data_IF_496173698177
#
_entry.id   IF_496173698177
#
_cell.length_a   1.000
_cell.length_b   1.000
_cell.length_c   1.000
_cell.angle_alpha   90.00
_cell.angle_beta   90.00
_cell.angle_gamma   90.00
#
_symmetry.space_group_name_H-M   'P 1'
#
loop_
_entity.id
_entity.type
_entity.pdbx_description
1 polymer ?
#
# COMPACT_ATOMS: atom_id res chain seq x y z
N UNK A 1 -1.80 -4.84 25.29
CA UNK A 1 -3.07 -4.88 25.05
C UNK A 1 -3.26 -4.38 23.97
N UNK A 2 -2.90 -3.29 23.56
CA UNK A 2 -3.31 -2.94 22.67
C UNK A 2 -3.49 -4.56 21.09
N UNK A 3 -2.10 -4.94 20.82
CA UNK A 3 -2.04 -6.12 20.50
C UNK A 3 -3.62 -7.12 20.51
N UNK A 4 -3.94 -7.29 21.73
CA UNK A 4 -5.14 -8.05 21.69
C UNK A 4 -6.20 -7.41 21.40
N UNK A 5 -6.69 -6.25 21.67
CA UNK A 5 -7.59 -5.75 20.75
C UNK A 5 -8.09 -5.69 19.69
N UNK A 6 -6.82 -5.19 18.91
CA UNK A 6 -6.36 -5.73 17.86
C UNK A 6 -7.11 -6.93 16.98
N UNK A 7 -6.75 -7.65 17.74
CA UNK A 7 -7.19 -9.14 16.94
C UNK A 7 -8.12 -10.05 17.10
N UNK A 8 -8.40 -9.76 18.78
CA UNK A 8 -9.31 -9.90 19.39
C UNK A 8 -10.74 -9.87 19.56
N UNK A 9 -11.16 -8.23 19.89
CA UNK A 9 -11.92 -7.51 20.17
C UNK A 9 -13.55 -8.68 19.22
N UNK A 10 -14.50 -8.11 20.08
CA UNK A 10 -15.57 -8.47 19.14
C UNK A 10 -16.01 -7.08 18.23
N UNK A 11 -15.96 -5.73 18.91
CA UNK A 11 -16.19 -4.87 17.90
C UNK A 11 -15.39 -4.36 16.67
N UNK A 12 -15.86 -4.70 16.01
CA UNK A 12 -14.57 -4.33 14.36
C UNK A 12 -14.20 -2.83 14.70
N UNK A 13 -15.19 -1.80 14.75
CA UNK A 13 -14.40 -0.61 15.60
C UNK A 13 -13.47 -0.25 16.66
N UNK A 14 -13.51 -1.32 17.58
CA UNK A 14 -12.49 -1.35 18.39
C UNK A 14 -10.91 -1.43 18.07
N UNK A 15 -11.32 -2.98 17.00
CA UNK A 15 -10.05 -3.51 16.21
C UNK A 15 -9.43 -2.47 15.53
N UNK A 16 -10.71 -1.77 14.81
CA UNK A 16 -9.81 -0.95 13.45
C UNK A 16 -8.94 0.34 14.52
N UNK A 17 -9.23 0.72 15.81
CA UNK A 17 -9.08 1.88 16.43
C UNK A 17 -7.79 1.28 17.40
N UNK A 18 -7.57 0.01 17.71
CA UNK A 18 -6.39 -0.11 17.89
C UNK A 18 -5.31 -1.26 17.11
N UNK A 19 -5.44 -1.46 15.75
CA UNK A 19 -4.73 -1.25 14.71
C UNK A 19 -4.15 0.37 14.83
N UNK A 20 -4.83 0.87 14.15
CA UNK A 20 -4.30 2.17 14.31
C UNK A 20 -3.57 2.73 14.91
N UNK A 21 -3.94 2.43 16.52
CA UNK A 21 -2.64 3.01 17.70
C UNK A 21 -1.94 2.08 17.94
N UNK A 22 -1.70 1.42 17.25
CA UNK A 22 -0.48 0.16 16.95
C UNK A 22 0.72 0.94 16.52
N UNK A 23 0.52 1.67 15.94
CA UNK A 23 1.64 2.53 14.86
C UNK A 23 2.19 3.49 15.90
N UNK A 24 1.89 4.01 17.18
CA UNK A 24 2.60 4.86 18.00
C UNK A 24 3.02 3.94 19.17
N UNK A 25 3.20 2.25 18.83
CA UNK A 25 3.83 1.67 20.17
C UNK A 25 5.16 0.85 19.90
N UNK A 26 5.99 0.85 20.80
CA UNK A 26 7.23 0.34 20.48
C UNK A 26 7.60 -0.88 20.89
N UNK A 27 6.49 -1.83 21.10
CA UNK A 27 6.75 -3.28 21.83
C UNK A 27 6.95 -4.33 20.01
N UNK A 28 7.94 -5.36 20.94
CA UNK A 28 7.99 -5.73 19.58
C UNK A 28 7.00 -6.97 19.27
N UNK A 29 5.47 -6.85 19.44
CA UNK A 29 4.44 -7.14 18.92
C UNK A 29 3.03 -7.05 18.15
N UNK A 30 3.85 -5.34 17.94
CA UNK A 30 3.36 -4.44 16.70
C UNK A 30 3.41 -5.33 15.72
N UNK A 31 4.66 -5.33 14.83
CA UNK A 31 4.58 -5.95 13.30
C UNK A 31 3.59 -6.88 13.40
N UNK A 32 3.93 -8.15 14.21
CA UNK A 32 3.13 -9.49 13.97
C UNK A 32 1.84 -8.93 14.11
N UNK A 33 1.01 -8.06 15.25
CA UNK A 33 -0.44 -8.10 14.78
C UNK A 33 -1.11 -7.11 14.03
N UNK A 34 -0.09 -5.98 13.56
CA UNK A 34 -0.60 -5.43 12.14
C UNK A 34 -0.31 -6.24 11.26
N UNK A 35 0.60 -6.63 10.45
CA UNK A 35 0.24 -8.13 9.35
C UNK A 35 -0.97 -8.87 9.86
N UNK A 36 -1.10 -9.67 10.95
CA UNK A 36 -2.43 -10.35 11.04
C UNK A 36 -3.63 -9.36 11.24
N UNK A 37 -3.71 -8.29 11.19
CA UNK A 37 -4.83 -7.19 10.93
C UNK A 37 -4.97 -7.40 9.43
N UNK A 38 -4.42 -7.24 8.46
CA UNK A 38 -4.29 -7.27 7.21
C UNK A 38 -5.20 -8.17 6.80
N UNK A 39 -5.27 -9.41 7.74
CA UNK A 39 -6.30 -10.23 7.42
C UNK A 39 -7.52 -10.57 8.20
N UNK A 40 -8.18 -9.35 8.71
CA UNK A 40 -9.40 -9.00 9.45
C UNK A 40 -10.66 -9.17 8.59
N UNK A 41 -11.62 -10.09 9.13
CA UNK A 41 -12.71 -10.11 8.48
C UNK A 41 -13.32 -8.76 8.05
N UNK A 42 -12.95 -7.52 8.41
CA UNK A 42 -13.75 -6.63 8.00
C UNK A 42 -12.79 -5.69 7.11
N UNK A 43 -12.93 -5.54 6.20
CA UNK A 43 -12.11 -4.53 5.23
C UNK A 43 -11.91 -2.72 5.77
N UNK A 44 -12.40 -2.49 6.47
CA UNK A 44 -12.03 -1.65 7.26
C UNK A 44 -10.83 -1.42 8.28
N UNK A 45 -11.05 -2.29 8.79
CA UNK A 45 -9.59 -3.23 9.66
C UNK A 45 -8.21 -3.32 8.78
N UNK A 46 -8.62 -4.25 7.72
CA UNK A 46 -7.50 -4.25 7.01
C UNK A 46 -6.99 -3.05 6.25
N UNK A 47 -7.75 -2.29 5.96
CA UNK A 47 -7.47 -0.69 5.25
C UNK A 47 -6.34 0.07 6.57
N UNK A 48 -6.55 -0.23 7.39
CA UNK A 48 -6.40 1.05 8.69
C UNK A 48 -5.04 -0.13 8.91
N UNK A 49 -4.85 -1.48 8.55
CA UNK A 49 -3.60 -2.27 9.29
C UNK A 49 -2.28 -1.71 7.88
N UNK A 50 -3.02 -1.37 6.45
CA UNK A 50 -2.03 -0.73 5.58
C UNK A 50 -1.64 0.12 5.73
N UNK A 51 -2.37 1.38 6.26
CA UNK A 51 -2.29 2.11 6.29
C UNK A 51 -0.98 2.49 7.45
N UNK A 52 -1.51 2.11 8.60
CA UNK A 52 -0.59 2.07 9.71
C UNK A 52 1.50 1.24 9.35
N UNK A 53 1.00 -0.08 8.45
CA UNK A 53 2.09 -0.64 8.28
C UNK A 53 3.23 0.42 7.37
N UNK A 54 2.64 1.05 6.56
CA UNK A 54 3.02 2.23 5.37
C UNK A 54 3.78 3.27 6.21
N UNK A 55 2.74 3.84 7.78
CA UNK A 55 3.57 5.08 8.23
C UNK A 55 4.53 4.45 9.24
N UNK A 56 4.91 2.91 9.83
CA UNK A 56 5.65 2.09 10.30
C UNK A 56 6.92 1.99 9.48
N UNK A 57 6.71 2.21 8.41
CA UNK A 57 8.21 1.98 7.25
C UNK A 57 9.16 0.85 7.44
N UNK A 58 8.23 -0.32 8.36
CA UNK A 58 8.98 -1.63 7.99
C UNK A 58 9.43 -2.41 7.20
N UNK A 59 10.70 -2.97 6.44
CA UNK A 59 11.10 -3.85 5.72
C UNK A 59 10.14 -5.03 5.59
N UNK A 60 9.44 -5.75 7.10
CA UNK A 60 9.05 -7.02 6.67
C UNK A 60 7.96 -7.21 6.74
N UNK A 61 6.99 -5.97 6.57
CA UNK A 61 5.95 -5.80 6.30
C UNK A 61 5.56 -5.94 4.52
N UNK A 62 6.81 -5.76 4.11
CA UNK A 62 6.63 -6.03 2.53
C UNK A 62 5.48 -7.00 1.62
N UNK A 63 6.03 -8.26 2.04
CA UNK A 63 5.35 -9.69 1.70
C UNK A 63 4.08 -9.25 1.86
N UNK A 64 3.40 -9.37 3.47
CA UNK A 64 1.93 -9.09 3.95
C UNK A 64 1.31 -8.00 3.17
N UNK A 65 1.20 -6.71 2.92
CA UNK A 65 1.52 -5.76 2.13
C UNK A 65 1.29 -6.33 0.60
N UNK A 66 2.10 -6.84 0.17
CA UNK A 66 2.38 -7.19 -1.71
C UNK A 66 0.97 -8.11 -1.74
N UNK A 67 0.57 -9.22 -0.37
CA UNK A 67 -1.05 -9.98 -0.43
C UNK A 67 -1.53 -9.22 -0.36
N UNK A 68 -1.98 -8.09 0.24
CA UNK A 68 -3.07 -7.01 0.31
C UNK A 68 -3.20 -6.52 -1.15
N UNK A 69 -2.13 -6.05 -2.28
CA UNK A 69 -3.10 -5.55 -3.65
C UNK A 69 -3.64 -7.16 -3.98
N UNK A 70 -4.24 -7.99 -3.50
CA UNK A 70 -5.19 -8.55 -4.22
C UNK A 70 -6.42 -8.14 -3.53
N UNK A 71 -6.42 -7.74 -2.31
CA UNK A 71 -7.86 -7.56 -1.18
C UNK A 71 -8.80 -7.42 -2.32
N UNK A 72 -10.12 -7.81 -1.67
CA UNK A 72 -11.35 -7.49 -2.75
C UNK A 72 -11.77 -6.21 -2.50
N UNK A 73 -11.61 -5.77 -1.72
CA UNK A 73 -11.82 -4.22 -1.33
C UNK A 73 -10.75 -3.12 -2.33
N UNK A 74 -11.14 -2.33 -3.36
CA UNK A 74 -10.01 -1.18 -3.55
C UNK A 74 -9.64 -0.64 -2.97
N UNK A 75 -10.00 -0.07 -1.59
CA UNK A 75 -9.80 0.58 -0.70
C UNK A 75 -8.53 0.07 -0.10
N UNK A 76 -8.48 -1.71 0.33
CA UNK A 76 -7.58 -1.59 0.89
C UNK A 76 -6.53 -2.27 -0.05
N UNK A 77 -6.35 -2.35 -1.27
CA UNK A 77 -5.76 -2.17 -1.95
C UNK A 77 -4.53 -0.96 -2.13
N UNK A 78 -5.64 0.09 -2.62
CA UNK A 78 -5.19 1.61 -2.34
C UNK A 78 -3.82 1.44 -1.63
N UNK A 79 -4.38 1.47 -0.19
CA UNK A 79 -3.30 1.63 1.45
C UNK A 79 -2.64 0.90 0.86
N UNK A 80 -2.17 -0.58 0.76
CA UNK A 80 -1.03 -1.50 0.18
C UNK A 80 -0.15 -0.82 -0.54
N UNK A 81 -0.81 -0.45 -1.07
CA UNK A 81 -0.24 0.17 -2.73
C UNK A 81 0.81 1.81 -2.28
N UNK A 82 0.06 2.28 -1.71
CA UNK A 82 0.74 3.65 -1.33
C UNK A 82 2.08 3.00 -0.18
N UNK A 83 1.73 2.12 1.06
CA UNK A 83 2.35 1.55 1.90
C UNK A 83 4.10 0.71 1.21
N UNK A 84 3.87 0.15 0.16
CA UNK A 84 4.51 -0.61 -0.52
C UNK A 84 6.12 0.60 -1.90
N UNK A 85 4.56 1.71 -1.64
CA UNK A 85 5.91 2.55 -2.70
C UNK A 85 6.75 3.24 -1.43
N UNK A 86 6.08 3.69 -0.06
CA UNK A 86 7.02 4.03 1.06
C UNK A 86 8.07 3.06 1.37
N UNK A 87 7.62 1.78 1.61
CA UNK A 87 8.83 0.81 1.42
C UNK A 87 10.02 0.76 0.14
N UNK A 88 9.27 0.71 -0.75
CA UNK A 88 10.74 1.00 -1.82
C UNK A 88 10.83 -0.54 -1.89
N UNK A 89 9.13 -1.20 -1.63
CA UNK A 89 9.45 -2.92 -1.68
C UNK A 89 9.21 -3.46 -3.08
N UNK A 90 10.52 -3.50 -3.68
CA UNK A 90 10.74 -3.62 -4.91
C UNK A 90 10.06 -4.68 -6.04
N UNK A 91 10.31 -5.82 -5.03
CA UNK A 91 9.03 -7.45 -5.55
C UNK A 91 7.47 -6.60 -5.51
N UNK A 92 7.29 -5.94 -5.28
CA UNK A 92 5.83 -5.21 -5.77
C UNK A 92 5.66 -4.73 -7.21
N UNK A 93 6.77 -4.62 -7.96
CA UNK A 93 7.03 -3.83 -9.22
C UNK A 93 5.87 -4.53 -9.91
N UNK A 94 5.75 -5.60 -10.13
CA UNK A 94 4.63 -6.16 -11.62
C UNK A 94 3.20 -6.19 -10.59
N UNK A 95 3.17 -6.42 -9.61
CA UNK A 95 1.57 -6.30 -9.12
C UNK A 95 0.91 -4.69 -9.08
N UNK A 96 2.01 -3.67 -9.15
CA UNK A 96 1.49 -2.53 -9.13
C UNK A 96 1.43 -2.14 -11.08
N UNK A 97 2.21 -2.08 -11.54
CA UNK A 97 2.24 -2.02 -12.78
C UNK A 97 0.82 -2.95 -13.27
N UNK A 98 -0.08 -4.04 -13.10
CA UNK A 98 -1.15 -4.55 -13.47
C UNK A 98 -2.51 -3.38 -12.99
N UNK A 99 -1.89 -2.77 -11.58
CA UNK A 99 -3.10 -1.72 -11.40
C UNK A 99 -3.12 -0.47 -11.70
N UNK A 100 -2.39 -0.24 -13.17
CA UNK A 100 -2.26 0.89 -14.07
C UNK A 100 -3.46 0.57 -14.70
N UNK A 101 -3.64 -0.54 -14.75
CA UNK A 101 -4.98 -1.16 -15.65
C UNK A 101 -6.14 -0.50 -15.06
N UNK A 102 -6.04 -0.70 -13.41
CA UNK A 102 -7.48 -1.12 -12.47
C UNK A 102 -9.06 0.04 -13.38
N UNK A 103 -10.47 -0.30 -13.05
CA UNK A 103 -11.25 0.20 -13.17
C UNK A 103 -11.20 1.80 -12.59
N UNK A 104 -10.55 1.55 -11.20
CA UNK A 104 -10.76 2.53 -10.35
C UNK A 104 -9.71 3.90 -10.67
N UNK A 105 -9.75 5.27 -10.81
CA UNK A 105 -8.84 6.04 -11.04
C UNK A 105 -7.83 6.42 -10.16
N UNK A 106 -8.47 6.63 -8.86
CA UNK A 106 -7.63 7.01 -7.64
C UNK A 106 -6.60 5.62 -7.16
N UNK A 107 -6.83 4.28 -7.91
CA UNK A 107 -6.00 3.06 -7.40
C UNK A 107 -4.72 3.36 -8.72
N UNK A 108 -5.40 3.31 -10.09
CA UNK A 108 -4.22 3.81 -10.86
C UNK A 108 -3.25 4.78 -10.90
N UNK A 109 -4.18 6.08 -10.00
CA UNK A 109 -2.96 7.21 -9.40
C UNK A 109 -2.21 6.89 -8.31
N UNK A 110 -2.46 5.54 -7.50
CA UNK A 110 -1.56 5.45 -6.35
C UNK A 110 -0.56 4.60 -6.90
N UNK A 111 -0.78 3.85 -7.58
CA UNK A 111 -0.37 2.89 -8.48
C UNK A 111 1.13 3.27 -9.02
N UNK A 112 0.55 4.41 -9.85
CA UNK A 112 1.77 5.24 -10.57
C UNK A 112 2.73 5.97 -9.56
N UNK A 113 1.68 6.21 -8.13
CA UNK A 113 3.10 6.84 -7.53
C UNK A 113 3.63 6.52 -6.28
N UNK A 114 3.26 4.54 -6.51
CA UNK A 114 3.96 3.63 -5.88
C UNK A 114 5.25 3.51 -7.00
N UNK A 115 5.20 3.09 -8.16
CA UNK A 115 6.25 2.96 -8.66
C UNK A 115 6.96 4.11 -9.13
N UNK A 116 7.08 4.93 -9.05
CA UNK A 116 7.79 5.81 -8.89
C UNK A 116 8.51 6.03 -7.43
N UNK A 117 8.15 5.88 -6.61
CA UNK A 117 8.46 5.63 -5.21
C UNK A 117 10.01 4.42 -5.19
N UNK A 118 9.05 3.33 -5.85
CA UNK A 118 10.25 2.37 -5.84
C UNK A 118 11.60 2.67 -7.01
N UNK A 119 11.42 3.67 -7.53
CA UNK A 119 12.18 3.95 -8.28
C UNK A 119 12.87 2.49 -9.30
N UNK A 120 12.17 1.98 -9.50
CA UNK A 120 12.87 0.80 -10.31
C UNK A 120 12.66 1.50 -11.87
N UNK A 121 13.97 1.32 -13.00
CA UNK A 121 13.61 1.85 -14.42
C UNK A 121 12.99 0.60 -15.46
N UNK A 122 12.91 -0.59 -14.49
CA UNK A 122 11.73 -1.70 -15.23
C UNK A 122 10.91 -1.31 -15.44
N UNK A 123 9.59 -0.33 -14.94
CA UNK A 123 8.46 0.15 -14.75
C UNK A 123 8.32 1.24 -15.49
N UNK A 124 9.47 1.78 -16.12
CA UNK A 124 9.62 2.59 -17.83
C UNK A 124 8.41 2.36 -18.56
N UNK A 125 8.29 1.30 -19.61
CA UNK A 125 7.50 1.36 -20.04
C UNK A 125 6.71 1.11 -19.88
N UNK A 126 5.87 0.43 -18.88
CA UNK A 126 4.48 0.47 -18.24
C UNK A 126 3.94 1.62 -17.85
N UNK A 127 5.22 2.78 -17.40
CA UNK A 127 4.42 4.08 -17.09
C UNK A 127 4.13 5.11 -18.02
N UNK A 128 4.65 4.70 -19.30
CA UNK A 128 4.90 5.18 -20.21
C UNK A 128 4.08 5.16 -21.28
N UNK A 129 3.45 4.25 -21.35
CA UNK A 129 1.72 3.72 -22.00
C UNK A 129 0.73 4.29 -20.81
N UNK A 130 0.99 4.42 -19.62
CA UNK A 130 -0.49 4.93 -18.71
C UNK A 130 0.06 6.56 -19.23
N UNK A 131 0.74 7.48 -19.72
CA UNK A 131 0.91 8.75 -20.05
C UNK A 131 -0.35 9.04 -20.66
N UNK A 132 -1.08 8.02 -21.50
CA UNK A 132 -2.02 7.96 -22.15
C UNK A 132 -3.80 8.18 -21.09
N UNK A 133 -3.29 7.98 -20.23
CA UNK A 133 -4.80 7.79 -19.03
C UNK A 133 -5.31 8.54 -19.45
N UNK A 134 -7.15 8.58 -19.22
CA UNK A 134 -7.97 9.54 -19.47
C UNK A 134 -8.05 10.17 -18.49
N UNK A 135 -7.20 9.72 -17.39
CA UNK A 135 -7.60 10.51 -15.90
C UNK A 135 -6.63 12.18 -15.70
N UNK A 136 -6.78 13.08 -16.00
CA UNK A 136 -5.80 13.79 -15.79
C UNK A 136 -4.87 13.49 -14.40
N UNK A 137 -5.07 13.54 -13.57
CA UNK A 137 -4.62 12.84 -12.37
C UNK A 137 -3.47 12.01 -12.08
N UNK A 138 -4.09 10.68 -13.17
CA UNK A 138 -3.28 9.61 -13.15
C UNK A 138 -1.98 10.00 -14.43
N UNK A 139 -2.33 11.00 -15.65
CA UNK A 139 -1.43 11.26 -15.94
C UNK A 139 -0.20 12.60 -15.39
N UNK A 140 -0.82 12.92 -14.45
CA UNK A 140 -0.06 13.54 -13.75
C UNK A 140 1.06 13.15 -12.37
N UNK A 141 0.44 12.00 -11.74
CA UNK A 141 1.21 10.95 -10.69
C UNK A 141 2.05 9.81 -12.16
N UNK A 142 1.56 9.55 -13.24
CA UNK A 142 2.62 9.22 -14.09
C UNK A 142 3.97 10.15 -14.20
N UNK A 143 3.68 11.04 -14.51
CA UNK A 143 4.84 11.77 -15.14
C UNK A 143 5.91 12.59 -14.08
N UNK A 144 5.12 12.54 -12.73
CA UNK A 144 6.38 12.32 -11.49
C UNK A 144 6.74 10.92 -11.64
N UNK A 145 6.25 9.86 -11.12
CA UNK A 145 7.24 9.11 -11.01
C UNK A 145 7.84 8.37 -12.59
N UNK A 146 7.71 9.40 -13.21
CA UNK A 146 8.73 8.75 -14.64
C UNK A 146 9.84 9.86 -14.41
N UNK A 147 9.63 10.64 -13.76
CA UNK A 147 11.01 11.58 -13.74
C UNK A 147 11.73 11.84 -12.40
N UNK A 148 10.99 10.43 -11.37
CA UNK A 148 11.53 9.75 -10.53
C UNK A 148 12.73 8.65 -11.15
N UNK A 149 12.09 8.15 -11.99
CA UNK A 149 13.00 6.83 -12.57
C UNK A 149 13.91 7.53 -13.42
N UNK A 150 14.50 8.60 -13.92
CA UNK A 150 15.23 9.08 -14.54
C UNK A 150 16.46 9.81 -13.64
N UNK A 151 16.09 10.18 -12.24
CA UNK A 151 17.34 10.23 -11.75
C UNK A 151 18.67 9.58 -11.34
N UNK A 152 19.37 10.30 -11.77
CA UNK A 152 20.78 9.43 -12.03
C UNK A 152 21.48 8.91 -10.68
N UNK A 153 22.24 7.53 -11.49
CA UNK A 153 22.96 6.77 -10.19
C UNK A 153 23.87 7.50 -9.50
#
# INVERSE_FOLDING_TARGET
>A
ELARLASADADPEVRRAATGALGLSREAAVLPALCAALADAQWQVREEAATTLGKLGREEAGEPLLKALADDYWQVRLRAARALGRLRHRPAREALEALLGHPIGNLRKEAALALGELADPASAQALRVAEGDGDPEVRKAVRIALAQLRVPA
#
